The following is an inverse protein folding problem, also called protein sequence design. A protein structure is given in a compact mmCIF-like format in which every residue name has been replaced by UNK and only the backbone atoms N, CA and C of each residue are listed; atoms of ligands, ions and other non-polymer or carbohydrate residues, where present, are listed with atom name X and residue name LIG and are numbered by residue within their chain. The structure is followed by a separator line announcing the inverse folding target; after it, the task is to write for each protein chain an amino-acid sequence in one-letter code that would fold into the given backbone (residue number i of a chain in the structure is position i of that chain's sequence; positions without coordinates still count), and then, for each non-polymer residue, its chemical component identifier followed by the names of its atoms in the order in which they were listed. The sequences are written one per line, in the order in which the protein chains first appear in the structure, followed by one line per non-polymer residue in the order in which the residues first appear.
data_IF_989887415642
#
_entry.id   IF_989887415642
#
_cell.length_a   1.000
_cell.length_b   1.000
_cell.length_c   1.000
_cell.angle_alpha   90.00
_cell.angle_beta   90.00
_cell.angle_gamma   90.00
#
_symmetry.space_group_name_H-M   'P 1'
#
loop_
_entity.id
_entity.type
_entity.pdbx_description
1 polymer ?
#
# COMPACT_ATOMS: atom_id res chain seq x y z
N UNK A 1 11.24 18.99 5.24
CA UNK A 1 11.42 17.62 5.25
C UNK A 1 10.12 17.28 5.97
N UNK A 2 9.59 16.28 5.28
CA UNK A 2 8.68 15.58 5.84
C UNK A 2 8.99 15.16 7.53
N UNK A 3 9.30 15.63 8.43
CA UNK A 3 10.45 14.77 9.57
C UNK A 3 9.73 14.92 10.28
N UNK A 4 8.41 14.72 10.77
CA UNK A 4 8.05 14.47 11.97
C UNK A 4 7.44 12.87 12.71
N UNK A 5 7.52 11.77 11.56
CA UNK A 5 7.50 11.07 11.70
C UNK A 5 8.60 10.27 10.44
N UNK A 6 8.83 8.97 11.60
CA UNK A 6 10.01 8.06 10.82
C UNK A 6 9.05 7.68 9.28
N UNK A 7 9.46 7.75 7.68
CA UNK A 7 8.08 7.01 7.44
C UNK A 7 8.40 5.83 6.81
N UNK A 8 9.39 4.92 7.59
CA UNK A 8 9.29 3.52 7.34
C UNK A 8 9.01 2.84 8.03
N UNK A 9 8.02 3.63 8.89
CA UNK A 9 7.18 2.63 10.21
C UNK A 9 5.76 1.80 9.56
N UNK A 10 5.42 2.42 8.60
CA UNK A 10 3.85 2.03 8.00
C UNK A 10 3.81 0.63 7.41
N UNK A 11 4.80 0.93 6.15
CA UNK A 11 4.84 -0.88 5.69
C UNK A 11 5.83 -1.62 6.33
N UNK A 12 6.69 -1.11 7.64
CA UNK A 12 7.63 -2.05 7.97
C UNK A 12 6.47 -3.12 8.98
N UNK A 13 4.85 -1.78 9.66
CA UNK A 13 4.32 -2.68 10.44
C UNK A 13 3.69 -3.56 9.67
N UNK A 14 3.28 -2.99 8.32
CA UNK A 14 2.02 -4.19 7.40
C UNK A 14 3.57 -5.48 7.42
N UNK A 15 4.72 -5.42 7.03
CA UNK A 15 5.34 -6.64 6.47
C UNK A 15 5.47 -7.10 7.80
N UNK A 16 4.99 -6.65 9.18
CA UNK A 16 4.97 -7.83 10.36
C UNK A 16 3.59 -8.53 10.59
N UNK A 17 2.65 -8.36 10.09
CA UNK A 17 1.12 -8.69 9.38
C UNK A 17 1.40 -9.34 8.99
N UNK A 18 2.37 -9.85 7.76
CA UNK A 18 2.47 -11.57 6.99
C UNK A 18 3.77 -12.16 7.97
N UNK A 19 4.45 -11.73 8.27
CA UNK A 19 5.28 -12.21 9.22
C UNK A 19 5.30 -12.86 10.58
N UNK A 20 4.19 -12.22 11.33
CA UNK A 20 3.31 -13.54 12.68
C UNK A 20 2.24 -14.28 12.09
N UNK A 21 1.76 -14.43 10.53
CA UNK A 21 1.17 -15.54 10.14
C UNK A 21 2.40 -16.70 9.67
N UNK A 22 3.27 -16.50 9.21
CA UNK A 22 4.50 -17.63 8.59
C UNK A 22 6.16 -16.28 8.23
N UNK A 23 7.03 -16.38 9.11
CA UNK A 23 7.90 -15.57 8.46
C UNK A 23 8.51 -15.74 6.96
N UNK A 24 8.20 -16.83 6.38
CA UNK A 24 8.28 -17.04 4.74
C UNK A 24 7.63 -16.04 4.12
N UNK A 25 6.34 -15.75 4.65
CA UNK A 25 5.56 -14.58 3.41
C UNK A 25 6.17 -13.45 3.08
N UNK A 26 6.84 -12.80 4.06
CA UNK A 26 7.82 -11.33 3.23
C UNK A 26 8.53 -11.77 2.60
N UNK A 27 9.26 -12.98 3.04
CA UNK A 27 10.10 -13.37 1.84
C UNK A 27 10.17 -13.66 0.50
N UNK A 28 8.64 -14.41 0.30
CA UNK A 28 8.43 -14.93 -1.23
C UNK A 28 7.81 -13.63 -1.84
N UNK A 29 7.36 -12.84 -1.01
CA UNK A 29 6.53 -11.29 -1.94
C UNK A 29 8.08 -10.78 -2.26
N UNK A 30 8.98 -10.60 -1.33
CA UNK A 30 10.04 -9.96 -1.38
C UNK A 30 10.95 -10.35 -3.15
N UNK A 31 10.95 -12.20 -3.06
CA UNK A 31 11.53 -12.70 -4.06
C UNK A 31 10.37 -12.32 -5.11
N UNK A 32 8.96 -12.53 -5.01
CA UNK A 32 8.51 -11.93 -5.98
C UNK A 32 8.46 -10.86 -6.94
N UNK A 33 8.80 -9.55 -6.35
CA UNK A 33 9.34 -8.53 -6.49
C UNK A 33 10.94 -8.13 -7.35
N UNK A 34 11.66 -9.16 -6.36
CA UNK A 34 12.89 -9.24 -6.96
C UNK A 34 13.20 -10.08 -8.58
N UNK A 35 11.99 -11.05 -8.93
CA UNK A 35 11.97 -11.60 -10.57
C UNK A 35 11.21 -10.27 -11.12
N UNK A 36 10.05 -9.75 -10.70
CA UNK A 36 9.51 -8.66 -11.75
C UNK A 36 10.63 -7.88 -12.16
N UNK A 37 11.33 -7.37 -11.23
CA UNK A 37 12.36 -6.62 -11.55
C UNK A 37 13.40 -6.88 -12.65
N UNK A 38 13.99 -8.21 -12.47
CA UNK A 38 14.70 -8.71 -13.03
C UNK A 38 14.12 -8.71 -14.50
N UNK A 39 12.99 -9.61 -14.63
CA UNK A 39 12.35 -9.96 -16.04
C UNK A 39 11.94 -8.38 -16.67
N UNK A 40 11.68 -7.29 -16.28
CA UNK A 40 11.55 -6.23 -16.62
C UNK A 40 12.98 -5.55 -17.44
N UNK A 41 14.43 -5.90 -16.59
CA UNK A 41 15.40 -5.61 -17.10
C UNK A 41 15.68 -6.14 -18.53
N UNK A 42 15.27 -7.40 -18.37
CA UNK A 42 15.81 -8.60 -19.73
C UNK A 42 14.46 -8.11 -20.68
N UNK A 43 13.73 -7.08 -20.61
CA UNK A 43 12.66 -6.77 -21.90
C UNK A 43 11.82 -7.65 -21.64
N UNK A 44 11.34 -8.71 -20.26
CA UNK A 44 10.63 -9.99 -20.88
C UNK A 44 9.23 -9.89 -19.92
N UNK A 45 8.74 -8.48 -20.87
CA UNK A 45 7.03 -7.63 -19.63
C UNK A 45 6.17 -8.65 -20.57
N UNK A 46 6.22 -9.31 -21.69
CA UNK A 46 5.09 -10.83 -21.62
C UNK A 46 5.13 -11.72 -20.63
N UNK A 47 5.97 -11.62 -20.23
CA UNK A 47 6.23 -12.93 -18.50
C UNK A 47 5.48 -12.20 -17.35
N UNK A 48 5.41 -11.19 -17.18
CA UNK A 48 5.08 -10.51 -15.99
C UNK A 48 3.84 -10.51 -16.29
N UNK A 49 2.99 -9.95 -17.53
CA UNK A 49 1.52 -9.36 -18.10
C UNK A 49 1.03 -10.63 -18.00
N UNK A 50 1.27 -12.17 -18.49
CA UNK A 50 0.63 -13.57 -18.53
C UNK A 50 0.30 -13.79 -16.80
N UNK A 51 1.77 -13.91 -16.13
CA UNK A 51 1.48 -14.42 -14.66
C UNK A 51 0.48 -13.42 -14.05
N UNK A 52 0.84 -12.05 -14.38
CA UNK A 52 -0.73 -11.73 -13.38
C UNK A 52 -1.58 -11.88 -13.76
N UNK A 53 -2.26 -12.10 -15.16
CA UNK A 53 -3.08 -12.26 -15.72
C UNK A 53 -3.80 -10.74 -16.09
N UNK A 54 -3.14 -9.81 -16.93
CA UNK A 54 -3.19 -8.13 -16.83
C UNK A 54 -4.08 -8.47 -18.21
N UNK A 55 -5.08 -7.54 -17.99
CA UNK A 55 -6.08 -6.97 -19.10
C UNK A 55 -5.36 -6.14 -20.13
N UNK A 56 -4.41 -5.45 -19.76
CA UNK A 56 -3.55 -4.60 -20.78
C UNK A 56 -2.22 -5.01 -20.71
N UNK A 57 -1.40 -5.19 -21.70
CA UNK A 57 0.48 -5.96 -21.71
C UNK A 57 1.00 -4.63 -20.97
N UNK A 58 2.05 -4.98 -19.51
CA UNK A 58 3.37 -4.13 -19.74
C UNK A 58 3.68 -3.76 -20.66
N UNK A 59 4.39 -2.55 -21.21
CA UNK A 59 4.98 -2.12 -22.22
C UNK A 59 5.98 -1.52 -21.67
N UNK A 60 6.61 -1.41 -20.47
CA UNK A 60 7.49 -0.76 -20.32
C UNK A 60 8.18 -0.35 -18.84
N UNK A 61 9.20 -0.07 -18.18
CA UNK A 61 8.98 0.33 -16.83
C UNK A 61 8.50 0.57 -16.15
N UNK A 62 7.48 1.75 -16.04
CA UNK A 62 6.55 2.95 -15.69
C UNK A 62 5.24 1.55 -15.78
N UNK A 63 4.74 0.97 -16.51
CA UNK A 63 4.13 0.08 -16.40
C UNK A 63 4.27 -1.11 -15.33
N UNK A 64 5.59 -1.31 -15.26
CA UNK A 64 6.42 -2.56 -14.38
C UNK A 64 6.26 -1.58 -12.52
N UNK A 65 6.69 -0.53 -12.19
CA UNK A 65 6.56 0.41 -11.49
C UNK A 65 4.78 0.72 -10.78
N UNK A 66 4.00 0.86 -12.23
CA UNK A 66 2.38 1.02 -11.47
C UNK A 66 2.02 -0.51 -11.22
N UNK A 67 2.54 -1.73 -11.72
CA UNK A 67 2.14 -2.62 -11.46
C UNK A 67 2.42 -2.94 -9.95
N UNK A 68 4.01 -2.59 -9.56
CA UNK A 68 4.34 -3.02 -8.09
C UNK A 68 3.78 -1.77 -7.44
N UNK A 69 2.94 -1.03 -7.46
CA UNK A 69 2.21 -0.08 -6.37
C UNK A 69 0.96 -0.70 -6.28
N UNK A 70 0.17 -1.33 -7.53
CA UNK A 70 -1.24 -2.37 -7.47
C UNK A 70 -0.88 -3.26 -6.77
N UNK A 71 0.44 -3.86 -6.52
CA UNK A 71 0.21 -5.44 -5.39
C UNK A 71 0.75 -4.61 -4.17
N UNK A 72 1.69 -3.72 -4.03
CA UNK A 72 1.66 -3.03 -2.69
C UNK A 72 0.11 -2.61 -1.95
N UNK A 73 -0.55 -2.18 -2.92
CA UNK A 73 -1.86 -1.78 -2.38
C UNK A 73 -2.99 -2.64 -2.17
N UNK A 74 -2.75 -3.95 -2.37
CA UNK A 74 -3.38 -4.93 -2.36
C UNK A 74 -2.88 -5.85 -0.88
N UNK A 75 -1.58 -5.47 -0.68
CA UNK A 75 -1.17 -6.31 0.89
C UNK A 75 -1.23 -5.67 2.14
N UNK A 76 -1.45 -4.32 1.63
CA UNK A 76 -1.02 -2.64 2.84
C UNK A 76 -3.14 -2.86 3.00
N UNK A 77 -3.53 -3.07 1.69
CA UNK A 77 -4.99 -3.18 1.80
C UNK A 77 -5.94 -4.08 3.01
N UNK A 78 -5.29 -5.54 2.33
CA UNK A 78 -5.48 -6.54 3.41
C UNK A 78 -4.96 -6.29 4.95
N UNK A 79 -3.65 -5.87 5.18
CA UNK A 79 -3.23 -5.52 6.39
C UNK A 79 -4.23 -4.41 7.33
N UNK A 80 -4.59 -3.24 6.55
CA UNK A 80 -6.08 -2.51 7.15
C UNK A 80 -7.15 -2.91 7.18
N UNK A 81 -7.45 -4.05 7.16
CA UNK A 81 -8.95 -4.61 7.16
C UNK A 81 -8.75 -6.33 7.57
N UNK A 82 -7.67 -6.70 8.32
CA UNK A 82 -8.00 -8.11 9.01
C UNK A 82 -8.42 -8.07 9.71
N UNK A 83 -9.34 -8.44 9.09
CA UNK A 83 -11.04 -9.09 10.43
C UNK A 83 -11.12 -10.39 10.40
N UNK A 84 -11.58 -11.31 11.87
CA UNK A 84 -11.68 -12.11 12.01
C UNK A 84 -12.95 -12.71 11.44
N UNK A 85 -14.06 -12.02 10.65
CA UNK A 85 -15.40 -12.21 10.22
C UNK A 85 -15.01 -11.37 8.41
N UNK A 86 -15.84 -11.98 7.53
CA UNK A 86 -15.91 -11.68 6.54
C UNK A 86 -16.56 -10.30 6.04
N UNK A 87 -15.96 -9.36 5.56
CA UNK A 87 -16.52 -7.52 5.37
C UNK A 87 -16.34 -6.87 3.88
N UNK A 88 -17.09 -6.80 4.07
CA UNK A 88 -17.24 -5.50 2.81
C UNK A 88 -17.11 -3.84 2.91
N UNK A 89 -15.83 -3.80 3.10
CA UNK A 89 -15.40 -2.38 3.31
C UNK A 89 -14.98 -1.97 2.15
N UNK A 90 -13.35 -2.26 2.11
CA UNK A 90 -12.56 -1.48 1.16
C UNK A 90 -12.50 -2.81 0.12
N UNK A 91 -13.37 -3.75 0.30
CA UNK A 91 -13.27 -4.93 -0.96
C UNK A 91 -13.96 -5.87 0.13
N UNK A 92 -14.59 -7.01 -0.89
CA UNK A 92 -15.76 -8.00 0.04
C UNK A 92 -14.85 -9.07 -0.02
N UNK A 93 -13.51 -9.17 1.35
CA UNK A 93 -12.86 -9.78 2.33
C UNK A 93 -13.67 -10.73 2.96
N UNK A 94 -12.70 -12.16 2.96
CA UNK A 94 -12.86 -12.94 3.64
C UNK A 94 -12.75 -12.61 5.28
N UNK A 95 -12.35 -13.12 5.96
CA UNK A 95 -12.13 -13.72 7.11
C UNK A 95 -10.46 -13.74 7.18
N UNK A 96 -9.69 -13.21 8.07
CA UNK A 96 -8.36 -12.94 8.29
C UNK A 96 -7.67 -12.98 6.31
N UNK A 97 -7.92 -11.71 5.49
CA UNK A 97 -7.51 -11.67 4.73
C UNK A 97 -5.70 -11.86 4.39
N UNK A 98 -5.11 -11.28 5.37
CA UNK A 98 -3.65 -11.87 5.91
C UNK A 98 -3.19 -12.91 5.44
N UNK A 99 -3.75 -14.20 6.81
CA UNK A 99 -3.74 -15.04 6.34
C UNK A 99 -4.20 -15.83 4.96
N UNK A 100 -5.20 -15.31 4.77
CA UNK A 100 -5.54 -16.32 3.22
C UNK A 100 -4.47 -15.90 2.13
N UNK A 101 -3.97 -14.21 2.03
CA UNK A 101 -2.74 -14.46 1.21
C UNK A 101 -1.36 -14.71 1.30
N UNK A 102 -1.01 -15.48 2.40
CA UNK A 102 -0.13 -15.52 3.15
C UNK A 102 0.11 -17.16 2.64
N UNK A 103 -1.16 -17.89 3.05
CA UNK A 103 -1.35 -19.00 2.05
C UNK A 103 -1.27 -19.56 0.91
N UNK A 104 -1.62 -18.48 0.67
CA UNK A 104 -1.40 -18.21 -1.57
C UNK A 104 -0.42 -18.53 -1.42
N UNK A 105 0.66 -17.91 -0.91
CA UNK A 105 2.35 -17.43 -0.86
C UNK A 105 2.93 -18.50 -0.80
N UNK A 106 2.43 -19.39 0.38
CA UNK A 106 3.09 -20.65 0.80
C UNK A 106 2.86 -21.75 -0.41
N UNK A 107 1.56 -21.48 -0.97
CA UNK A 107 1.21 -22.93 -1.85
C UNK A 107 2.28 -22.50 -3.21
N UNK A 108 2.67 -21.50 -3.92
CA UNK A 108 3.16 -21.01 -4.67
C UNK A 108 4.47 -20.89 -4.47
N UNK A 109 5.22 -20.83 -3.42
CA UNK A 109 6.68 -20.77 -3.26
C UNK A 109 7.71 -20.91 -4.19
N UNK A 110 7.24 -21.91 -4.72
CA UNK A 110 8.64 -22.20 -5.55
C UNK A 110 7.97 -21.60 -6.64
N UNK A 111 7.65 -20.37 -7.15
CA UNK A 111 7.27 -19.41 -8.36
C UNK A 111 6.88 -18.29 -7.48
N UNK A 112 8.08 -17.63 -7.58
CA UNK A 112 7.57 -16.66 -6.17
C UNK A 112 7.04 -15.10 -7.21
N UNK A 113 7.02 -14.68 -8.85
CA UNK A 113 6.08 -13.81 -9.15
C UNK A 113 4.63 -14.50 -8.89
N UNK A 114 4.26 -15.71 -9.73
CA UNK A 114 2.98 -16.65 -9.45
C UNK A 114 2.64 -16.33 -8.23
N UNK A 115 3.37 -16.29 -6.94
CA UNK A 115 3.47 -16.28 -5.53
C UNK A 115 2.38 -14.68 -5.07
N UNK A 116 3.17 -13.86 -5.62
CA UNK A 116 2.84 -12.20 -5.33
C UNK A 116 2.10 -11.74 -6.54
N UNK A 117 1.79 -12.87 -7.79
CA UNK A 117 0.75 -12.44 -8.34
C UNK A 117 -0.77 -12.56 -7.95
N UNK A 118 -0.71 -14.10 -7.15
CA UNK A 118 -2.00 -14.79 -7.11
C UNK A 118 -2.56 -14.09 -5.25
N UNK A 119 -1.30 -13.71 -4.82
CA UNK A 119 -1.56 -13.05 -3.68
C UNK A 119 -2.58 -11.43 -3.59
N UNK A 120 -1.85 -11.18 -4.34
CA UNK A 120 -2.17 -9.64 -4.90
C UNK A 120 -3.57 -9.79 -5.61
N UNK A 121 -3.47 -10.51 -6.33
CA UNK A 121 -5.27 -10.77 -7.22
C UNK A 121 -6.17 -10.98 -6.32
N UNK A 122 -5.87 -12.18 -4.98
CA UNK A 122 -6.89 -12.33 -4.41
C UNK A 122 -7.86 -10.79 -3.51
N UNK A 123 -6.91 -10.19 -3.42
CA UNK A 123 -7.88 -9.06 -2.92
C UNK A 123 -8.70 -8.14 -3.73
N UNK A 124 -8.41 -8.01 -5.20
CA UNK A 124 -9.35 -7.77 -6.49
C UNK A 124 -10.18 -8.33 -7.00
N UNK A 125 -9.90 -9.84 -6.85
CA UNK A 125 -10.58 -10.57 -7.27
C UNK A 125 -11.82 -10.75 -6.16
N UNK A 126 -11.39 -10.72 -4.86
CA UNK A 126 -12.67 -11.19 -3.80
C UNK A 126 -13.85 -10.13 -3.97
N UNK A 127 -13.89 -9.00 -4.34
CA UNK A 127 -15.01 -8.05 -4.61
C UNK A 127 -15.73 -8.17 -5.82
N UNK A 128 -15.26 -8.89 -6.67
CA UNK A 128 -16.40 -9.80 -7.76
C UNK A 128 -16.55 -10.87 -7.73
N UNK A 129 -16.87 -11.91 -6.70
CA UNK A 129 -16.84 -12.84 -6.39
C UNK A 129 -16.18 -13.66 -7.12
N UNK A 130 -15.07 -13.60 -7.26
CA UNK A 130 -14.07 -14.31 -7.90
C UNK A 130 -14.03 -14.58 -9.62
N UNK A 131 -14.62 -13.93 -9.80
CA UNK A 131 -15.00 -14.10 -11.21
C UNK A 131 -14.22 -13.24 -12.53
N UNK A 132 -13.07 -12.74 -12.25
CA UNK A 132 -11.95 -11.97 -12.70
C UNK A 132 -11.19 -12.48 -13.89
N UNK A 133 -11.38 -12.63 -15.26
CA UNK A 133 -10.84 -13.33 -15.77
C UNK A 133 -9.23 -12.69 -16.12
N UNK A 134 -9.22 -11.49 -16.13
CA UNK A 134 -8.03 -10.94 -15.77
C UNK A 134 -8.03 -9.29 -14.66
N UNK A 135 -6.78 -8.60 -14.53
CA UNK A 135 -6.50 -7.83 -13.92
C UNK A 135 -6.71 -6.27 -14.71
N UNK A 136 -7.27 -5.35 -14.53
CA UNK A 136 -7.10 -3.68 -15.04
C UNK A 136 -6.48 -3.27 -14.26
N UNK A 137 -4.86 -3.13 -13.74
CA UNK A 137 -4.16 -2.00 -12.79
C UNK A 137 -5.03 -0.30 -12.88
N UNK A 138 -4.89 -0.44 -13.84
CA UNK A 138 -5.66 1.08 -14.40
C UNK A 138 -6.82 2.03 -13.90
N UNK A 139 -7.42 0.51 -13.66
CA UNK A 139 -8.82 0.67 -13.27
C UNK A 139 -8.64 0.44 -11.57
N UNK A 140 -8.43 -0.39 -10.95
CA UNK A 140 -8.22 -1.57 -10.05
C UNK A 140 -7.69 -0.09 -9.23
N UNK A 141 -6.56 0.65 -9.45
CA UNK A 141 -5.57 1.43 -8.39
C UNK A 141 -5.47 2.80 -9.16
N UNK A 142 -5.36 3.75 -8.15
CA UNK A 142 -4.68 4.83 -8.94
C UNK A 142 -3.68 5.94 -7.77
N UNK A 143 -2.82 5.94 -8.84
CA UNK A 143 -1.65 6.14 -7.91
C UNK A 143 -2.32 7.71 -7.21
N UNK A 144 -1.69 8.38 -6.22
CA UNK A 144 -2.43 9.65 -5.86
C UNK A 144 -1.12 10.54 -4.62
N UNK A 145 -1.63 11.68 -4.19
CA UNK A 145 -0.96 11.96 -3.00
C UNK A 145 -0.36 11.18 -1.92
N UNK A 146 -1.49 9.87 -1.99
CA UNK A 146 -1.38 9.13 -0.81
C UNK A 146 -0.51 7.90 -1.02
N UNK A 147 0.78 8.26 -0.38
CA UNK A 147 1.67 6.83 -0.88
C UNK A 147 0.58 5.40 -0.13
N UNK A 148 -0.54 5.19 0.83
CA UNK A 148 -1.16 3.88 1.02
C UNK A 148 -2.16 4.12 -0.06
N UNK A 149 -2.66 4.63 -0.67
CA UNK A 149 -4.02 5.05 -1.81
C UNK A 149 -5.08 5.94 -1.61
N UNK A 150 -5.15 6.49 -2.43
CA UNK A 150 -6.59 7.04 -2.12
C UNK A 150 -7.90 6.23 -2.64
N UNK A 151 -8.01 5.35 -3.41
CA UNK A 151 -9.26 4.51 -3.63
C UNK A 151 -9.67 4.83 -4.81
N UNK A 152 -10.78 5.33 -5.61
CA UNK A 152 -11.41 5.35 -6.62
C UNK A 152 -12.32 6.11 -6.48
N UNK A 153 -13.14 7.21 -7.45
CA UNK A 153 -13.88 7.66 -7.57
C UNK A 153 -13.62 9.00 -6.78
N UNK A 154 -14.94 10.22 -6.58
CA UNK A 154 -14.67 11.35 -6.29
C UNK A 154 -14.58 11.60 -4.70
N UNK A 155 -14.85 10.51 -3.93
CA UNK A 155 -14.39 10.64 -2.52
C UNK A 155 -12.42 10.71 -2.60
N UNK A 156 -11.72 9.76 -3.52
CA UNK A 156 -10.58 9.35 -4.00
C UNK A 156 -9.95 10.70 -4.01
N UNK A 157 -10.45 11.85 -4.93
CA UNK A 157 -10.18 12.56 -5.41
C UNK A 157 -10.45 14.04 -4.38
N UNK A 158 -11.04 13.66 -3.50
CA UNK A 158 -11.74 14.95 -2.72
C UNK A 158 -10.05 14.44 -1.27
N UNK A 159 -9.63 13.33 -1.45
CA UNK A 159 -8.77 13.17 -0.19
C UNK A 159 -7.41 13.27 -1.13
N UNK A 160 -6.93 12.75 -2.69
CA UNK A 160 -6.06 13.30 -2.95
C UNK A 160 -5.97 15.32 -2.91
N UNK A 161 -6.85 15.30 -3.11
CA UNK A 161 -6.85 17.23 -2.95
C UNK A 161 -6.17 17.41 -1.59
N UNK A 162 -6.72 16.61 -0.40
CA UNK A 162 -6.28 17.27 0.89
C UNK A 162 -5.14 17.14 1.32
N UNK A 163 -4.76 15.86 0.79
CA UNK A 163 -2.71 15.47 0.66
C UNK A 163 -2.26 16.08 0.00
N UNK A 164 -2.61 16.73 -0.86
CA UNK A 164 -2.20 17.80 -1.69
C UNK A 164 -1.59 19.45 -1.17
N UNK A 165 -2.75 19.13 0.10
CA UNK A 165 -2.80 20.44 0.49
C UNK A 165 -1.95 20.66 2.17
N UNK A 166 -2.94 20.19 2.99
CA UNK A 166 -2.95 20.09 4.55
C UNK A 166 -2.15 18.99 4.86
N UNK A 167 -2.69 18.06 4.59
CA UNK A 167 -2.37 16.24 5.31
C UNK A 167 -1.10 15.69 4.47
N UNK A 168 -0.32 16.37 5.19
CA UNK A 168 1.35 15.94 4.42
C UNK A 168 1.96 15.11 5.27
N UNK A 169 1.81 13.99 5.07
CA UNK A 169 3.05 12.67 5.10
C UNK A 169 3.40 12.12 4.34
N UNK A 170 4.60 11.04 4.56
CA UNK A 170 5.48 10.35 4.23
C UNK A 170 5.19 9.01 4.03
N UNK A 171 5.22 8.14 3.53
CA UNK A 171 4.96 6.61 3.82
C UNK A 171 6.08 6.12 2.12
N UNK A 172 7.30 5.59 3.01
CA UNK A 172 8.71 5.04 2.39
C UNK A 172 8.78 3.72 2.55
N UNK A 173 8.56 2.95 1.38
CA UNK A 173 9.93 1.72 1.56
C UNK A 173 11.12 1.52 1.02
N UNK A 174 11.62 0.24 1.94
CA UNK A 174 13.28 0.78 1.36
C UNK A 174 13.74 -1.10 1.00
N UNK A 175 12.72 -2.07 0.82
CA UNK A 175 13.04 -3.84 0.89
C UNK A 175 14.14 -4.17 1.88
N UNK A 176 14.29 -3.30 3.25
CA UNK A 176 15.22 -3.16 4.21
C UNK A 176 14.08 -4.26 5.53
N UNK A 177 12.87 -3.06 6.10
CA UNK A 177 12.62 -3.07 7.27
C UNK A 177 11.32 -3.23 6.88
N UNK A 178 10.86 -3.22 5.40
CA UNK A 178 9.72 -4.01 4.75
C UNK A 178 9.87 -5.22 3.79
N UNK A 179 8.99 -5.58 3.27
CA UNK A 179 9.00 -6.43 1.96
C UNK A 179 8.73 -5.92 0.48
N UNK A 180 8.50 -4.47 0.58
CA UNK A 180 8.22 -3.74 -0.37
C UNK A 180 9.94 -3.40 -1.73
N UNK A 181 9.46 -2.72 -2.86
CA UNK A 181 10.58 -2.26 -3.57
C UNK A 181 10.91 -1.02 -2.49
N UNK A 182 12.17 -0.92 -3.27
CA UNK A 182 12.28 0.93 -2.45
C UNK A 182 11.82 1.65 -3.11
N UNK A 183 10.89 2.90 -2.49
CA UNK A 183 10.42 4.12 -2.93
C UNK A 183 10.36 5.03 -1.97
N UNK A 184 11.04 5.97 -2.05
CA UNK A 184 11.59 7.50 -1.40
C UNK A 184 10.11 8.51 -1.64
N UNK A 185 9.71 9.14 -1.15
CA UNK A 185 8.39 9.59 -1.63
C UNK A 185 8.96 11.46 -0.51
N UNK A 186 9.78 12.32 -1.11
CA UNK A 186 9.78 13.47 -1.27
C UNK A 186 8.78 14.36 -1.20
N UNK A 187 8.93 15.77 -0.54
CA UNK A 187 8.27 17.07 -0.70
C UNK A 187 8.13 17.35 -2.00
N UNK A 188 9.29 17.65 -2.43
CA UNK A 188 9.77 17.53 -4.07
C UNK A 188 8.31 16.72 -5.03
N UNK A 189 8.82 15.30 -4.75
CA UNK A 189 7.60 14.36 -5.64
C UNK A 189 6.70 14.84 -5.50
N UNK A 190 6.13 15.18 -3.91
CA UNK A 190 4.58 15.63 -3.70
C UNK A 190 4.09 16.89 -4.50
N UNK A 191 5.20 17.99 -4.15
CA UNK A 191 5.07 19.05 -5.44
C UNK A 191 4.76 19.47 -7.05
N UNK A 192 5.97 18.16 -7.40
CA UNK A 192 5.35 17.78 -8.74
C UNK A 192 4.33 17.37 -9.02
N UNK A 193 3.70 16.44 -8.37
CA UNK A 193 2.46 15.97 -8.82
C UNK A 193 1.20 16.78 -8.45
N UNK A 194 1.39 17.85 -7.03
CA UNK A 194 0.21 18.65 -6.71
C UNK A 194 -0.27 19.63 -7.60
N UNK A 195 1.05 20.34 -8.17
CA UNK A 195 1.40 21.25 -8.65
C UNK A 195 0.08 21.55 -9.93
N UNK A 196 0.51 20.20 -11.23
CA UNK A 196 0.11 20.90 -12.19
C UNK A 196 -0.97 19.61 -12.03
N UNK A 197 -2.07 19.01 -10.99
CA UNK A 197 -2.82 18.66 -11.27
C UNK A 197 -3.93 19.64 -10.26
N UNK A 198 -3.71 20.36 -9.38
CA UNK A 198 -4.82 21.10 -8.74
C UNK A 198 -4.00 22.84 -8.40
N UNK A 199 -2.98 22.95 -9.24
CA UNK A 199 -2.22 24.50 -8.47
C UNK A 199 -2.27 24.81 -7.67
N UNK A 200 -1.80 23.50 -6.37
CA UNK A 200 -1.71 23.97 -5.36
C UNK A 200 0.02 23.55 -4.65
N UNK A 201 0.44 24.38 -3.77
CA UNK A 201 1.82 23.60 -3.10
C UNK A 201 1.54 23.26 -1.87
N UNK A 202 1.89 22.05 -1.37
CA UNK A 202 1.54 21.40 -0.14
C UNK A 202 2.43 22.21 0.65
N UNK A 203 1.68 22.23 2.01
CA UNK A 203 2.11 22.69 2.78
C UNK A 203 2.50 22.00 4.72
N UNK A 204 3.46 21.41 4.35
CA UNK A 204 3.97 20.08 5.68
C UNK A 204 3.66 20.88 7.06
N UNK A 205 3.77 22.12 7.87
CA UNK A 205 3.72 22.48 8.53
C UNK A 205 2.21 23.22 9.23
N UNK A 206 1.31 22.85 7.84
CA UNK A 206 -0.42 23.87 8.53
C UNK A 206 -0.40 22.52 9.40
N UNK A 207 -0.49 21.17 9.50
CA UNK A 207 -1.10 20.60 10.47
C UNK A 207 -0.82 20.72 11.55
N UNK A 208 0.30 21.13 12.08
CA UNK A 208 1.12 20.94 13.38
C UNK A 208 0.73 22.32 13.35
N UNK A 209 0.52 24.01 13.14
CA UNK A 209 -0.26 24.81 13.21
C UNK A 209 -1.63 24.46 14.22
N UNK A 210 -2.27 23.98 13.87
CA UNK A 210 -4.03 24.20 14.40
C UNK A 210 -3.59 22.69 15.31
N UNK A 211 -3.18 21.66 15.23
CA UNK A 211 -2.99 20.39 15.57
C UNK A 211 -1.96 20.10 16.67
N UNK A 212 -1.75 20.67 17.68
CA UNK A 212 -0.54 20.35 18.17
C UNK A 212 -0.07 18.89 18.95
N UNK A 213 0.87 18.28 18.69
CA UNK A 213 1.47 17.10 18.56
C UNK A 213 1.17 16.58 20.34
N UNK A 214 1.11 17.48 21.50
CA UNK A 214 0.88 17.85 22.45
C UNK A 214 -0.24 18.31 22.54
N UNK A 215 -1.22 17.32 22.87
CA UNK A 215 -2.66 17.73 23.27
C UNK A 215 -3.10 17.56 25.14
N UNK A 216 -1.92 17.47 25.91
CA UNK A 216 -2.51 17.09 27.16
C UNK A 216 -2.90 18.49 27.64
N UNK A 217 -2.38 19.75 27.33
CA UNK A 217 -2.98 20.88 27.88
C UNK A 217 -4.08 21.34 26.54
N UNK A 218 -4.88 20.80 25.92
CA UNK A 218 -5.40 20.91 24.36
C UNK A 218 -6.41 20.56 25.10
N UNK A 219 -6.67 19.20 24.89
CA UNK A 219 -7.82 18.27 24.38
C UNK A 219 -8.34 17.53 26.09
N UNK A 220 -9.76 17.97 25.96
CA UNK A 220 -10.50 16.57 27.25
C UNK A 220 -11.19 15.44 26.76
N UNK A 221 -11.41 14.64 27.33
CA UNK A 221 -12.32 13.51 26.70
C UNK A 221 -12.33 12.98 25.92
N UNK A 222 -11.02 12.39 25.44
CA UNK A 222 -10.63 11.99 23.92
C UNK A 222 -10.03 10.75 24.63
N UNK A 223 -10.63 9.45 23.81
CA UNK A 223 -9.68 8.08 23.93
C UNK A 223 -9.53 8.08 22.30
N UNK A 224 -7.95 7.60 22.88
CA UNK A 224 -7.22 7.12 21.53
C UNK A 224 -7.36 5.77 21.04
N UNK A 225 -8.14 4.97 20.89
CA UNK A 225 -8.15 3.80 20.72
C UNK A 225 -7.47 3.41 19.56
N UNK A 226 -6.49 2.23 19.86
CA UNK A 226 -5.43 1.66 18.53
C UNK A 226 -5.23 -0.06 19.28
N UNK A 227 -6.08 -0.75 18.15
CA UNK A 227 -5.66 -2.16 18.64
C UNK A 227 -4.32 -2.67 18.41
N UNK A 228 -4.19 -3.65 18.80
CA UNK A 228 -2.84 -4.29 18.01
C UNK A 228 -2.75 -4.57 16.20
N UNK A 229 -3.65 -4.06 16.14
CA UNK A 229 -3.73 -3.51 14.15
C UNK A 229 -2.15 -2.83 14.40
N UNK A 230 -1.32 -2.81 14.55
CA UNK A 230 -0.18 -3.13 13.81
C UNK A 230 0.02 -1.72 12.56
N UNK A 231 -0.65 -0.60 12.82
CA UNK A 231 -0.46 0.57 11.98
C UNK A 231 -0.32 1.70 12.88
N UNK A 232 -0.77 1.32 14.52
CA UNK A 232 -0.16 2.47 15.49
C UNK A 232 1.20 1.64 15.92
N UNK A 233 2.35 2.97 16.08
CA UNK A 233 3.39 2.71 16.86
C UNK A 233 2.76 3.26 18.39
N UNK A 234 2.91 2.36 19.29
CA UNK A 234 2.91 2.54 20.48
C UNK A 234 3.44 4.08 21.33
N UNK A 235 4.94 4.27 20.37
CA UNK A 235 5.27 5.58 21.04
C UNK A 235 5.08 6.96 20.92
N UNK A 236 3.78 7.03 20.33
CA UNK A 236 3.59 8.36 19.38
C UNK A 236 2.34 8.94 20.58
N UNK A 237 1.87 7.84 21.03
CA UNK A 237 0.92 8.53 22.67
C UNK A 237 1.27 8.27 24.08
N UNK A 238 2.08 9.14 24.20
CA UNK A 238 2.74 9.26 25.50
C UNK A 238 1.68 10.53 26.30
N UNK A 239 0.59 10.11 26.32
CA UNK A 239 -0.10 11.54 27.72
C UNK A 239 0.24 11.69 28.92
#
# INVERSE_FOLDING_TARGET
TLDTVNPLVFFNLVTNDYNEVDSKCPEIVRQGYAEMISLAAEGQYNVISETFRLCSPVEDEYDVTYLQLWARNAFLTMAMVDYPYSADFLGSLPAWPVNVSCDILLTYQSNPLLALANAAGMYYNASSDNTLECFNITAEFIECADQTGCGLGNDAIAWDYQMCTEIVYGQDTNNVTDMFPPRIWEIQNLTDYCQPKYGVTPEPSWMQVWYPLNISDAGSKIIWSNDKDKLSEEDYCHC
#
